data_IF_229653798918
#
_entry.id   IF_229653798918
#
_cell.length_a   1.000
_cell.length_b   1.000
_cell.length_c   1.000
_cell.angle_alpha   90.00
_cell.angle_beta   90.00
_cell.angle_gamma   90.00
#
_symmetry.space_group_name_H-M   'P 1'
#
loop_
_entity.id
_entity.type
_entity.pdbx_description
1 polymer ?
#
# COMPACT_ATOMS: atom_id res chain seq x y z
N UNK A 1 -8.11 18.53 -6.57
CA UNK A 1 -8.37 18.59 -5.05
C UNK A 1 -8.64 17.66 -4.31
N UNK A 2 -8.33 17.69 -3.40
CA UNK A 2 -8.67 16.49 -2.26
C UNK A 2 -9.85 16.18 -2.09
N UNK A 3 -10.83 15.63 -2.12
CA UNK A 3 -12.13 15.88 -1.91
C UNK A 3 -12.89 15.86 -0.17
N UNK A 4 -11.84 14.91 0.69
CA UNK A 4 -12.07 15.21 1.90
C UNK A 4 -11.46 16.58 2.31
N UNK A 5 -10.77 17.65 1.79
CA UNK A 5 -10.16 18.64 2.61
C UNK A 5 -10.72 19.91 1.74
N UNK A 6 -11.66 19.72 0.46
CA UNK A 6 -12.47 21.04 0.12
C UNK A 6 -14.27 20.91 0.62
N UNK A 7 -14.73 21.96 1.04
CA UNK A 7 -15.39 22.49 1.19
C UNK A 7 -16.58 22.62 0.07
N UNK A 8 -17.86 22.30 0.03
CA UNK A 8 -18.64 22.39 -0.92
C UNK A 8 -19.11 23.53 -1.19
N UNK A 9 -19.26 24.27 -2.61
CA UNK A 9 -19.99 25.53 -2.83
C UNK A 9 -21.07 25.70 -3.62
N UNK A 10 -21.32 26.51 -3.63
CA UNK A 10 -22.57 26.74 -4.55
C UNK A 10 -22.28 26.85 -5.61
N UNK A 11 -23.34 25.81 -6.44
CA UNK A 11 -22.51 25.80 -8.31
C UNK A 11 -21.02 24.98 -8.42
N UNK A 12 -20.53 24.36 -7.49
CA UNK A 12 -19.74 23.48 -7.41
C UNK A 12 -19.86 22.28 -8.85
N UNK A 13 -18.61 22.18 -9.07
CA UNK A 13 -19.23 20.95 -10.64
C UNK A 13 -18.35 19.65 -10.10
N UNK A 14 -18.74 18.85 -9.46
CA UNK A 14 -17.84 17.80 -9.50
C UNK A 14 -17.64 16.75 -10.25
N UNK A 15 -17.05 16.20 -10.80
CA UNK A 15 -16.22 15.01 -12.21
C UNK A 15 -15.54 14.12 -11.68
N UNK A 16 -16.40 12.78 -11.92
CA UNK A 16 -15.19 11.70 -11.61
C UNK A 16 -13.93 11.79 -12.56
N UNK A 17 -12.61 11.33 -12.08
CA UNK A 17 -11.63 11.34 -13.12
C UNK A 17 -11.98 10.17 -14.19
N UNK A 18 -12.16 10.35 -15.68
CA UNK A 18 -12.58 9.21 -16.43
C UNK A 18 -11.27 7.65 -16.71
N UNK A 19 -9.86 8.04 -15.27
CA UNK A 19 -9.21 6.68 -15.68
C UNK A 19 -9.57 5.65 -15.34
N UNK A 20 -10.47 5.70 -14.02
CA UNK A 20 -10.75 5.14 -13.26
C UNK A 20 -11.92 3.95 -13.75
N UNK A 21 -12.15 2.88 -13.30
CA UNK A 21 -11.08 1.95 -12.92
C UNK A 21 -9.26 2.09 -13.57
N UNK A 22 -8.44 2.29 -13.36
CA UNK A 22 -7.13 1.69 -13.38
C UNK A 22 -7.31 0.04 -13.66
N UNK A 23 -6.33 -0.09 -14.55
CA UNK A 23 -6.32 -1.78 -15.12
C UNK A 23 -5.22 -2.59 -13.96
N UNK A 24 -6.46 -3.32 -12.82
CA UNK A 24 -6.29 -3.78 -11.73
C UNK A 24 -5.78 -5.49 -12.71
N UNK A 25 -4.22 -6.07 -12.20
CA UNK A 25 -4.36 -7.28 -12.62
C UNK A 25 -4.84 -7.59 -11.46
N UNK A 26 -5.64 -9.45 -11.69
CA UNK A 26 -5.38 -10.75 -10.77
C UNK A 26 -4.14 -11.42 -10.75
N UNK A 27 -3.59 -11.25 -9.73
CA UNK A 27 -2.98 -12.26 -9.05
C UNK A 27 -2.84 -12.97 -8.10
N UNK A 28 -2.43 -14.05 -8.40
CA UNK A 28 -2.36 -15.12 -6.82
C UNK A 28 -0.68 -14.82 -6.13
N UNK A 29 -0.39 -13.74 -5.28
CA UNK A 29 0.61 -13.44 -4.69
C UNK A 29 1.56 -15.52 -3.82
N UNK A 30 0.51 -16.30 -3.94
CA UNK A 30 1.52 -17.71 -4.22
C UNK A 30 2.13 -18.61 -4.68
N UNK A 31 1.62 -17.97 -5.95
CA UNK A 31 2.10 -18.44 -7.48
C UNK A 31 3.46 -17.81 -8.22
N UNK A 32 3.83 -16.23 -7.77
CA UNK A 32 4.50 -15.80 -8.31
C UNK A 32 5.43 -15.29 -7.64
N UNK A 33 6.72 -15.30 -8.11
CA UNK A 33 8.30 -15.10 -7.69
C UNK A 33 8.41 -13.52 -7.62
N UNK A 34 9.16 -13.10 -7.68
CA UNK A 34 9.84 -11.84 -7.23
C UNK A 34 10.99 -11.76 -8.58
N UNK A 35 10.33 -11.66 -9.62
CA UNK A 35 11.10 -11.79 -11.13
C UNK A 35 10.44 -10.22 -11.86
N UNK A 36 11.88 -9.95 -12.89
CA UNK A 36 11.19 -9.09 -14.00
C UNK A 36 10.23 -9.16 -14.67
N UNK A 37 10.49 -10.90 -15.28
CA UNK A 37 9.63 -11.74 -15.94
C UNK A 37 8.06 -11.40 -15.53
N UNK A 38 7.69 -11.30 -14.09
CA UNK A 38 6.57 -10.92 -13.71
C UNK A 38 5.73 -9.74 -14.10
N UNK A 39 6.82 -8.77 -14.06
CA UNK A 39 6.32 -7.76 -14.27
C UNK A 39 5.83 -7.40 -15.56
N UNK A 40 6.39 -7.75 -16.63
CA UNK A 40 6.76 -7.72 -17.96
C UNK A 40 4.68 -8.39 -18.31
N UNK A 41 5.02 -9.53 -17.48
CA UNK A 41 3.26 -10.35 -17.62
C UNK A 41 2.77 -9.30 -17.25
N UNK A 42 2.58 -9.04 -16.24
CA UNK A 42 1.39 -8.42 -15.71
C UNK A 42 0.76 -6.53 -15.69
N UNK A 43 2.38 -6.06 -16.30
CA UNK A 43 1.86 -4.77 -16.41
C UNK A 43 3.29 -4.27 -17.52
N UNK A 44 2.98 -5.08 -18.83
CA UNK A 44 3.69 -4.80 -19.93
C UNK A 44 3.68 -3.69 -20.35
N UNK A 45 3.10 -2.46 -20.27
CA UNK A 45 2.63 -0.89 -20.37
C UNK A 45 4.14 -0.19 -19.83
N UNK A 46 4.45 -0.97 -18.31
CA UNK A 46 5.88 -0.06 -17.88
C UNK A 46 7.27 0.25 -18.76
N UNK A 47 6.93 -0.52 -19.64
CA UNK A 47 7.92 -0.55 -20.29
C UNK A 47 8.19 0.15 -21.93
N UNK A 48 7.02 1.00 -22.17
CA UNK A 48 6.42 2.10 -22.76
C UNK A 48 6.73 3.13 -22.59
N UNK A 49 7.16 3.18 -21.16
CA UNK A 49 7.67 4.38 -20.53
C UNK A 49 8.74 5.18 -21.55
N UNK A 50 8.50 6.60 -21.95
CA UNK A 50 9.31 7.47 -22.91
C UNK A 50 10.06 8.57 -22.13
N UNK A 51 10.08 8.41 -20.43
CA UNK A 51 10.91 8.90 -19.97
C UNK A 51 10.77 10.55 -19.32
N UNK A 52 8.93 11.11 -19.73
CA UNK A 52 8.77 12.39 -20.04
C UNK A 52 8.79 13.08 -18.43
N UNK A 53 9.01 12.12 -17.59
CA UNK A 53 8.30 12.70 -15.67
C UNK A 53 7.17 13.43 -15.71
N UNK A 54 5.77 13.58 -16.40
CA UNK A 54 5.03 14.03 -16.01
C UNK A 54 3.74 12.84 -14.68
N UNK A 55 4.84 12.12 -14.56
CA UNK A 55 3.71 10.88 -14.02
C UNK A 55 4.56 12.08 -12.63
N UNK A 56 5.95 11.83 -11.95
CA UNK A 56 6.91 12.68 -10.81
C UNK A 56 6.23 14.02 -10.42
N UNK A 57 6.03 15.17 -11.43
CA UNK A 57 6.22 16.14 -11.25
C UNK A 57 4.04 16.26 -11.25
N UNK A 58 3.36 15.47 -11.31
CA UNK A 58 2.16 15.36 -11.22
C UNK A 58 1.58 14.29 -9.69
N UNK A 59 2.75 14.01 -9.14
CA UNK A 59 2.32 13.30 -7.49
C UNK A 59 2.04 14.12 -6.41
N UNK A 60 0.56 14.00 -6.30
CA UNK A 60 0.46 14.87 -4.81
C UNK A 60 1.03 14.32 -3.88
N UNK A 61 2.19 13.23 -3.52
CA UNK A 61 2.69 13.14 -2.36
C UNK A 61 4.23 13.29 -2.66
N UNK A 62 4.85 14.53 -3.68
CA UNK A 62 6.00 14.44 -4.28
C UNK A 62 7.01 12.78 -4.31
N UNK A 63 6.38 11.75 -4.56
CA UNK A 63 6.93 10.84 -4.88
C UNK A 63 7.80 10.88 -6.19
N UNK A 64 9.13 10.34 -6.38
CA UNK A 64 9.51 9.90 -7.49
C UNK A 64 9.28 8.84 -8.53
N UNK A 65 7.67 8.81 -9.02
CA UNK A 65 7.38 8.23 -9.79
C UNK A 65 7.44 7.39 -11.15
N UNK A 66 8.69 8.05 -11.43
CA UNK A 66 9.78 7.44 -12.94
C UNK A 66 10.18 6.98 -12.35
N UNK A 67 11.23 6.97 -10.97
CA UNK A 67 12.16 6.65 -10.47
C UNK A 67 11.83 4.74 -10.16
N UNK A 68 10.76 5.05 -9.49
CA UNK A 68 10.25 4.05 -8.54
C UNK A 68 9.71 2.73 -10.23
N UNK A 69 9.04 3.19 -11.45
CA UNK A 69 8.79 2.69 -12.74
C UNK A 69 10.40 1.79 -13.21
N UNK A 70 11.49 2.76 -13.17
CA UNK A 70 12.42 2.28 -13.63
C UNK A 70 12.96 1.45 -12.82
N UNK A 71 12.95 1.09 -11.84
CA UNK A 71 13.31 0.16 -10.34
C UNK A 71 12.17 -1.18 -11.07
N UNK A 72 10.90 -1.16 -11.27
CA UNK A 72 10.11 -2.76 -11.55
C UNK A 72 10.33 -2.89 -13.06
N UNK A 73 10.49 -1.78 -13.60
CA UNK A 73 11.39 -2.41 -15.31
C UNK A 73 12.72 -3.58 -14.96
N UNK A 74 13.73 -3.19 -14.16
CA UNK A 74 14.74 -3.67 -13.84
C UNK A 74 14.79 -4.94 -12.82
N UNK A 75 13.28 -5.37 -12.34
CA UNK A 75 13.26 -6.09 -11.02
C UNK A 75 13.74 -5.82 -9.50
N UNK A 76 13.94 -4.08 -9.52
CA UNK A 76 14.48 -4.03 -8.21
C UNK A 76 13.03 -3.68 -7.38
N UNK A 77 12.69 -4.74 -6.98
CA UNK A 77 11.07 -4.82 -5.71
C UNK A 77 11.64 -3.60 -4.40
N UNK A 78 12.58 -4.46 -3.99
CA UNK A 78 13.02 -3.66 -2.90
C UNK A 78 13.12 -1.81 -3.02
N UNK A 79 13.55 -1.60 -4.07
CA UNK A 79 14.03 -0.15 -4.34
C UNK A 79 12.55 0.47 -4.86
N UNK A 80 11.88 -0.33 -5.33
CA UNK A 80 10.72 0.02 -5.93
C UNK A 80 9.49 0.62 -5.08
N UNK A 81 9.79 -0.58 -3.80
CA UNK A 81 8.55 -0.75 -2.58
C UNK A 81 9.07 0.23 -1.72
N UNK A 82 10.73 0.90 -1.69
CA UNK A 82 11.15 1.80 -0.57
C UNK A 82 10.74 3.18 -1.46
N UNK A 83 10.67 3.84 -2.68
CA UNK A 83 10.51 5.11 -3.57
C UNK A 83 9.37 4.76 -3.51
N UNK A 84 7.96 4.00 -3.59
CA UNK A 84 6.67 4.09 -3.81
C UNK A 84 5.83 3.61 -2.29
N UNK A 85 6.37 4.00 -1.53
CA UNK A 85 5.75 3.21 -0.15
C UNK A 85 4.71 4.09 0.21
N UNK A 86 4.87 5.49 0.14
CA UNK A 86 4.24 6.89 0.59
C UNK A 86 2.79 7.25 -0.68
N UNK A 87 3.13 6.05 -1.47
CA UNK A 87 2.05 6.06 -2.46
C UNK A 87 -0.03 6.12 -1.85
N UNK A 88 -0.31 6.97 -2.11
CA UNK A 88 -1.71 6.99 -1.53
C UNK A 88 -2.65 6.62 -2.75
N UNK A 89 -2.52 6.06 -3.86
CA UNK A 89 -3.03 5.32 -4.94
C UNK A 89 -3.91 6.16 -5.64
N UNK A 90 -3.88 7.51 -5.66
CA UNK A 90 -4.67 8.70 -6.10
C UNK A 90 -4.55 8.25 -8.17
N UNK A 91 -3.85 7.71 -8.45
CA UNK A 91 -4.62 7.94 -9.85
C UNK A 91 -3.54 8.72 -10.47
N UNK A 92 -3.38 9.70 -10.30
CA UNK A 92 -2.85 11.37 -10.99
C UNK A 92 -2.12 11.20 -11.73
N UNK A 93 -0.79 10.45 -11.61
CA UNK A 93 0.09 9.84 -12.50
C UNK A 93 -0.33 8.99 -13.66
N UNK A 94 -0.85 8.36 -13.47
CA UNK A 94 -1.92 7.10 -14.40
C UNK A 94 -2.62 7.69 -15.58
N UNK A 95 -3.64 9.04 -14.71
CA UNK A 95 -3.81 9.66 -15.83
C UNK A 95 -3.41 10.92 -16.61
N UNK A 96 -1.94 11.31 -16.35
CA UNK A 96 -1.26 11.86 -16.85
C UNK A 96 0.10 11.40 -17.66
N UNK A 97 -0.08 10.08 -17.95
CA UNK A 97 0.73 9.31 -18.28
C UNK A 97 0.35 9.07 -19.86
N UNK A 98 1.13 9.55 -21.02
CA UNK A 98 0.98 8.84 -21.95
C UNK A 98 1.15 7.67 -22.83
N UNK A 99 1.55 6.62 -22.41
CA UNK A 99 2.09 5.45 -21.95
C UNK A 99 0.93 4.54 -21.80
N UNK A 100 0.01 5.13 -20.95
CA UNK A 100 -0.57 4.77 -20.13
C UNK A 100 -0.62 3.58 -18.76
N UNK A 101 0.56 3.75 -18.07
CA UNK A 101 0.70 3.23 -17.13
C UNK A 101 0.20 2.91 -16.44
N UNK A 102 -0.01 1.99 -15.62
CA UNK A 102 -0.92 1.93 -14.03
C UNK A 102 0.32 1.70 -12.66
N UNK A 103 0.61 3.20 -12.69
CA UNK A 103 1.87 3.36 -11.68
C UNK A 103 1.04 3.28 -10.47
N UNK A 104 0.40 3.22 -9.75
CA UNK A 104 0.20 2.47 -8.57
C UNK A 104 -0.42 1.24 -8.29
N UNK A 105 -0.84 0.57 -9.25
CA UNK A 105 -1.13 -0.83 -9.49
C UNK A 105 0.74 -1.91 -9.43
N UNK A 106 1.21 -0.96 -9.95
CA UNK A 106 2.87 -1.80 -10.12
C UNK A 106 3.63 -1.74 -8.70
N UNK A 107 3.45 -0.14 -8.24
CA UNK A 107 4.01 0.12 -6.52
C UNK A 107 3.21 -0.99 -6.33
N UNK A 108 1.90 -1.04 -6.06
CA UNK A 108 1.31 -2.10 -5.03
C UNK A 108 1.90 -3.52 -5.06
N UNK A 109 1.96 -3.76 -6.26
CA UNK A 109 2.40 -5.17 -6.86
C UNK A 109 4.04 -5.45 -6.13
N UNK A 110 4.89 -4.28 -6.82
CA UNK A 110 6.43 -4.55 -6.08
C UNK A 110 6.28 -4.05 -4.43
N UNK A 111 5.60 -4.05 -3.37
CA UNK A 111 5.63 -3.59 -2.16
C UNK A 111 5.07 -5.28 -1.88
N UNK A 112 4.13 -5.27 -2.15
CA UNK A 112 3.65 -7.16 -1.84
C UNK A 112 4.95 -7.68 -2.24
N UNK A 113 5.19 -8.10 -2.96
CA UNK A 113 6.09 -9.15 -3.54
C UNK A 113 8.02 -8.86 -2.66
N UNK A 114 7.68 -7.48 -2.22
CA UNK A 114 9.12 -6.92 -1.68
C UNK A 114 8.67 -7.81 0.21
N UNK A 115 7.41 -7.26 0.60
CA UNK A 115 7.10 -7.90 1.64
C UNK A 115 6.84 -9.29 1.88
N UNK A 116 6.78 -9.95 1.18
CA UNK A 116 6.36 -11.66 1.41
C UNK A 116 7.68 -12.26 1.38
N UNK A 117 8.70 -11.98 0.27
CA UNK A 117 9.71 -12.80 -0.24
C UNK A 117 10.99 -11.78 0.40
N UNK A 118 11.52 -10.49 -0.09
CA UNK A 118 12.40 -10.12 0.28
C UNK A 118 12.93 -9.62 1.48
N UNK A 119 11.94 -8.82 1.66
CA UNK A 119 12.06 -8.02 3.34
C UNK A 119 12.56 -9.01 4.32
N UNK A 120 13.20 -8.30 5.21
CA UNK A 120 13.64 -9.12 6.39
C UNK A 120 12.38 -9.53 7.21
N UNK A 121 11.76 -10.76 8.00
CA UNK A 121 11.03 -10.90 8.77
C UNK A 121 11.00 -10.42 10.02
N UNK A 122 10.35 -9.87 10.42
CA UNK A 122 10.06 -9.07 11.78
C UNK A 122 10.22 -10.18 13.01
N UNK A 123 11.37 -10.37 14.01
CA UNK A 123 11.16 -11.49 14.76
C UNK A 123 10.45 -11.33 15.98
N UNK A 124 10.40 -10.13 16.64
CA UNK A 124 9.34 -9.49 17.37
C UNK A 124 8.28 -10.06 17.06
N UNK A 125 7.25 -9.89 15.37
CA UNK A 125 5.75 -10.12 14.69
C UNK A 125 5.92 -11.86 15.13
N UNK A 126 7.09 -12.64 14.78
CA UNK A 126 7.23 -14.14 14.90
C UNK A 126 6.64 -14.94 16.14
N UNK A 127 7.55 -13.92 16.96
CA UNK A 127 7.52 -14.34 18.78
C UNK A 127 5.65 -14.20 18.65
N UNK A 128 5.45 -12.69 18.72
CA UNK A 128 4.14 -12.72 19.10
C UNK A 128 2.96 -13.57 18.72
N UNK A 129 3.18 -13.71 17.12
CA UNK A 129 2.33 -14.72 16.83
C UNK A 129 2.42 -16.35 17.75
N UNK A 130 4.01 -16.59 17.88
CA UNK A 130 4.11 -18.02 18.32
C UNK A 130 3.34 -17.83 19.73
N UNK A 131 3.27 -16.85 20.80
CA UNK A 131 2.89 -16.35 21.67
C UNK A 131 1.32 -16.99 21.16
N UNK A 132 0.82 -15.95 20.80
CA UNK A 132 -0.88 -16.21 20.74
C UNK A 132 -1.55 -17.88 19.94
N UNK A 133 -0.84 -18.51 19.04
CA UNK A 133 -0.80 -19.83 19.00
C UNK A 133 -0.66 -20.57 20.03
N UNK A 134 0.26 -20.32 21.16
CA UNK A 134 0.25 -21.18 22.22
C UNK A 134 -0.26 -20.68 23.47
N UNK A 135 -1.44 -19.71 22.94
CA UNK A 135 -2.06 -19.38 24.31
C UNK A 135 -1.60 -19.06 25.01
N UNK A 136 -0.55 -18.52 25.27
CA UNK A 136 -0.16 -17.01 25.93
C UNK A 136 -1.14 -16.46 26.94
N UNK A 137 -1.63 -15.38 25.86
CA UNK A 137 -2.75 -15.09 26.24
C UNK A 137 -4.20 -15.36 26.89
N UNK A 138 -4.76 -16.56 25.97
CA UNK A 138 -6.32 -17.42 26.67
C UNK A 138 -6.56 -17.00 28.25
N UNK A 139 -6.00 -17.20 29.12
CA UNK A 139 -6.37 -17.36 30.29
C UNK A 139 -6.50 -15.45 30.20
N UNK A 140 -5.92 -14.83 30.42
CA UNK A 140 -5.88 -13.44 30.27
C UNK A 140 -6.86 -12.58 29.68
N UNK A 141 -7.46 -13.25 29.01
CA UNK A 141 -8.78 -12.63 27.76
C UNK A 141 -9.89 -13.19 28.59
N UNK A 142 -9.78 -14.65 28.44
CA UNK A 142 -11.08 -15.10 29.34
C UNK A 142 -11.61 -14.65 30.54
N UNK A 143 -10.49 -14.26 31.31
CA UNK A 143 -10.68 -13.15 32.85
C UNK A 143 -11.35 -11.64 32.30
N UNK A 144 -10.82 -11.22 31.19
CA UNK A 144 -11.34 -10.07 30.67
C UNK A 144 -12.51 -10.08 30.20
N UNK A 145 -12.97 -10.72 29.75
CA UNK A 145 -14.22 -11.30 29.14
C UNK A 145 -15.45 -11.68 29.88
N UNK A 146 -14.69 -11.90 30.69
CA UNK A 146 -16.16 -12.38 31.97
C UNK A 146 -16.32 -11.18 33.07
N UNK A 147 -15.01 -10.08 32.93
CA UNK A 147 -15.83 -9.03 33.53
C UNK A 147 -16.68 -8.17 33.66
N UNK A 148 -17.65 -7.42 34.53
CA UNK A 148 -18.58 -7.15 34.31
C UNK A 148 -18.39 -5.64 33.43
N UNK A 149 -19.28 -4.83 32.91
CA UNK A 149 -19.29 -3.98 31.91
C UNK A 149 -18.13 -2.02 32.72
N UNK A 150 -18.73 -2.60 34.27
CA UNK A 150 -18.36 -1.42 35.01
C UNK A 150 -16.89 -1.49 35.51
N UNK A 151 -16.43 -2.64 36.11
CA UNK A 151 -15.14 -3.31 35.97
C UNK A 151 -14.02 -2.81 34.57
N UNK A 152 -14.57 -3.26 33.85
CA UNK A 152 -14.03 -2.95 32.47
C UNK A 152 -13.92 -1.44 31.97
N UNK A 153 -14.88 -0.52 32.58
CA UNK A 153 -14.62 0.74 32.25
C UNK A 153 -13.63 1.45 33.33
N UNK A 154 -13.34 1.05 34.59
CA UNK A 154 -12.68 1.31 35.48
C UNK A 154 -11.27 0.83 35.04
N UNK A 155 -11.03 -0.55 34.31
CA UNK A 155 -9.59 -0.92 33.92
C UNK A 155 -9.49 0.11 32.90
N UNK A 156 -9.97 -0.16 31.82
CA UNK A 156 -10.35 1.23 30.71
C UNK A 156 -9.45 2.65 31.13
N UNK A 157 -9.71 3.11 32.54
CA UNK A 157 -9.63 4.96 32.48
C UNK A 157 -8.54 4.38 33.47
N UNK A 158 -7.93 3.72 33.62
CA UNK A 158 -6.40 3.59 34.69
C UNK A 158 -5.82 2.84 33.54
N UNK A 159 -6.13 2.51 32.47
CA UNK A 159 -4.79 1.82 31.48
C UNK A 159 -3.12 3.00 31.49
N UNK A 160 -2.16 2.33 31.55
CA UNK A 160 -1.26 2.97 31.20
C UNK A 160 -1.30 3.22 29.78
N UNK A 161 -1.37 4.85 29.33
CA UNK A 161 -1.09 5.39 28.19
C UNK A 161 0.58 5.92 28.28
N UNK A 162 0.92 4.91 26.88
CA UNK A 162 2.27 5.43 26.46
C UNK A 162 2.42 7.10 25.95
N UNK A 163 2.86 8.33 26.97
CA UNK A 163 3.49 9.29 26.72
C UNK A 163 4.52 9.74 25.67
#
# INVERSE_FOLDING_TARGET
CLACQTKVEDNMYIATLPFFPLVKQVYDLEKITPSEAVMMQLYPEIYACIGCNACTKSCTQGLNVMQYIAYAQRGEFEKCAEESFDCVMCGVCSSRCPAGISHPQVAMLARRLNGKYLAPKSEHLENRVREIRDGTFTELMESLMGKPVEELKELYNHREIEK
#
